data_IF_044777226856
#
_entry.id   IF_044777226856
#
_cell.length_a   1.000
_cell.length_b   1.000
_cell.length_c   1.000
_cell.angle_alpha   90.00
_cell.angle_beta   90.00
_cell.angle_gamma   90.00
#
_symmetry.space_group_name_H-M   'P 1'
#
loop_
_entity.id
_entity.type
_entity.pdbx_description
1 polymer ?
#
# COMPACT_ATOMS: atom_id res chain seq x y z
N UNK A 1 9.42 8.34 -11.11
CA UNK A 1 9.50 6.92 -10.65
C UNK A 1 8.06 6.49 -10.68
N UNK A 2 6.97 7.56 -10.36
CA UNK A 2 5.56 6.96 -10.03
C UNK A 2 5.42 7.80 -10.96
N UNK A 3 3.82 7.43 -11.46
CA UNK A 3 2.85 8.72 -12.23
C UNK A 3 1.78 7.73 -11.86
N UNK A 4 0.48 8.29 -11.55
CA UNK A 4 -0.80 7.98 -11.57
C UNK A 4 -1.72 9.40 -12.03
N UNK A 5 -2.44 8.89 -13.21
CA UNK A 5 -3.21 9.81 -13.52
C UNK A 5 -4.98 9.69 -13.48
N UNK A 6 -5.22 9.84 -12.69
CA UNK A 6 -7.28 9.84 -12.95
C UNK A 6 -7.37 8.39 -12.39
N UNK A 7 -6.79 7.65 -10.92
CA UNK A 7 -7.20 6.67 -10.48
C UNK A 7 -8.22 6.46 -10.30
N UNK A 8 -9.60 5.55 -10.49
CA UNK A 8 -10.55 5.48 -9.85
C UNK A 8 -10.93 4.01 -9.38
N UNK A 9 -11.15 3.40 -8.19
CA UNK A 9 -11.85 1.86 -8.32
C UNK A 9 -12.99 1.66 -7.32
N UNK A 10 -13.91 1.08 -7.86
CA UNK A 10 -14.69 0.57 -7.17
C UNK A 10 -15.23 -1.18 -6.65
N UNK A 11 -15.18 -1.36 -6.02
CA UNK A 11 -15.55 -2.68 -5.62
C UNK A 11 -17.13 -3.16 -6.34
N UNK A 12 -17.48 -4.53 -6.56
CA UNK A 12 -18.64 -5.01 -7.49
C UNK A 12 -19.42 -4.86 -6.28
N UNK A 13 -19.80 -4.94 -5.53
CA UNK A 13 -20.63 -4.86 -4.55
C UNK A 13 -20.56 -3.56 -3.45
N UNK A 14 -19.93 -2.31 -3.98
CA UNK A 14 -19.36 -1.25 -3.40
C UNK A 14 -20.39 -0.68 -4.06
N UNK A 15 -21.27 0.81 -2.93
CA UNK A 15 -22.22 1.89 -3.64
C UNK A 15 -21.27 2.84 -3.94
N UNK A 16 -19.66 2.75 -3.20
CA UNK A 16 -19.11 4.16 -3.20
C UNK A 16 -17.32 3.86 -4.05
N UNK A 17 -17.13 4.55 -4.50
CA UNK A 17 -15.25 4.36 -5.26
C UNK A 17 -14.52 3.91 -4.09
N UNK A 18 -13.89 3.07 -3.72
CA UNK A 18 -12.65 3.23 -2.91
C UNK A 18 -12.03 4.30 -2.91
N UNK A 19 -11.57 4.90 -4.20
CA UNK A 19 -10.57 5.53 -4.79
C UNK A 19 -11.16 6.22 -5.92
N UNK A 20 -10.87 7.64 -5.88
CA UNK A 20 -11.77 8.21 -7.17
C UNK A 20 -10.75 9.37 -7.25
N UNK A 21 -10.76 9.25 -8.83
CA UNK A 21 -9.59 10.28 -9.58
C UNK A 21 -8.34 10.87 -8.89
N UNK A 22 -7.87 9.76 -8.08
CA UNK A 22 -6.33 10.48 -7.64
C UNK A 22 -5.35 10.27 -8.64
N UNK A 23 -4.72 11.73 -8.63
CA UNK A 23 -3.70 12.11 -9.32
C UNK A 23 -2.52 12.63 -8.70
N UNK A 24 -1.12 11.76 -8.68
CA UNK A 24 -0.23 12.12 -8.39
C UNK A 24 1.13 11.65 -8.95
N UNK A 25 2.57 11.96 -8.67
CA UNK A 25 3.69 11.79 -8.85
C UNK A 25 4.52 11.77 -7.70
N UNK A 26 5.87 10.75 -7.99
CA UNK A 26 7.13 10.06 -7.11
C UNK A 26 8.42 10.44 -8.09
N UNK A 27 9.25 11.61 -7.73
CA UNK A 27 10.91 11.65 -8.29
C UNK A 27 11.26 10.07 -7.54
N UNK A 28 12.23 10.44 -8.28
CA UNK A 28 13.12 9.18 -8.07
C UNK A 28 13.92 9.95 -6.31
N UNK A 29 14.31 8.44 -5.69
CA UNK A 29 15.31 9.39 -4.75
C UNK A 29 14.45 9.55 -3.77
N UNK A 30 13.20 9.61 -3.21
CA UNK A 30 12.56 10.40 -1.87
C UNK A 30 11.99 9.17 -1.53
N UNK A 31 11.66 9.56 -0.14
CA UNK A 31 10.58 8.79 0.72
C UNK A 31 9.37 9.42 0.75
N UNK A 32 8.49 8.93 0.11
CA UNK A 32 6.71 9.27 0.08
C UNK A 32 6.03 8.68 0.80
N UNK A 33 5.27 9.50 2.23
CA UNK A 33 4.39 9.55 3.08
C UNK A 33 3.23 8.81 1.96
N UNK A 34 2.33 8.05 2.29
CA UNK A 34 0.72 8.24 2.01
C UNK A 34 -0.21 7.80 3.23
N UNK A 35 -0.82 9.01 3.35
CA UNK A 35 -1.64 9.18 5.15
C UNK A 35 -2.78 9.52 5.03
N UNK A 36 -3.79 8.82 5.64
CA UNK A 36 -4.91 8.66 6.11
C UNK A 36 -5.42 7.91 6.92
N UNK A 37 -6.38 7.79 7.28
CA UNK A 37 -7.72 7.19 8.21
C UNK A 37 -7.79 6.05 7.86
N UNK A 38 -8.20 5.03 8.49
CA UNK A 38 -8.24 3.76 8.26
C UNK A 38 -9.19 3.67 7.31
N UNK A 39 -9.99 2.91 6.42
CA UNK A 39 -10.87 3.16 5.06
C UNK A 39 -10.48 4.25 4.23
N UNK A 40 -9.48 5.27 4.24
CA UNK A 40 -9.03 6.01 3.52
C UNK A 40 -9.04 5.55 1.99
N UNK A 41 -8.28 4.54 1.82
CA UNK A 41 -8.19 4.18 0.39
C UNK A 41 -6.70 3.70 0.26
N UNK A 42 -5.93 3.57 1.09
CA UNK A 42 -4.23 3.48 1.05
C UNK A 42 -4.15 1.98 0.29
N UNK A 43 -4.81 1.68 1.48
CA UNK A 43 -4.24 -0.24 0.66
C UNK A 43 -5.30 -0.43 -0.60
N UNK A 44 -6.10 -0.14 -1.15
CA UNK A 44 -6.70 -0.59 -2.18
C UNK A 44 -5.90 1.01 -3.24
N UNK A 45 -5.47 1.82 -3.24
CA UNK A 45 -4.59 2.90 -4.31
C UNK A 45 -3.12 1.98 -4.01
N UNK A 46 -3.03 0.75 -2.92
CA UNK A 46 -1.33 0.24 -3.06
C UNK A 46 -1.30 -1.05 -3.69
N UNK A 47 -2.78 -1.94 -3.63
CA UNK A 47 -3.12 -2.81 -4.15
C UNK A 47 -2.98 -2.26 -5.74
N UNK A 48 -3.57 -1.82 -6.04
CA UNK A 48 -3.56 -1.04 -7.78
C UNK A 48 -2.36 -0.52 -8.30
N UNK A 49 -1.49 -0.16 -7.60
CA UNK A 49 -0.25 0.50 -7.81
C UNK A 49 0.75 -1.10 -8.27
N UNK A 50 0.13 -2.05 -7.16
CA UNK A 50 1.34 -3.41 -7.53
C UNK A 50 0.42 -4.17 -8.13
N UNK A 51 -0.71 -4.11 -8.59
CA UNK A 51 -1.28 -4.98 -9.44
C UNK A 51 -1.82 -5.50 -9.38
N UNK A 52 -2.24 -5.61 -8.03
CA UNK A 52 -2.85 -6.82 -7.79
C UNK A 52 -4.17 -6.94 -7.77
N UNK A 53 -4.86 -5.66 -7.80
CA UNK A 53 -6.14 -5.92 -8.30
C UNK A 53 -6.18 -4.84 -9.09
N UNK A 54 -7.03 -4.72 -10.49
CA UNK A 54 -7.59 -3.54 -11.52
C UNK A 54 -8.10 -2.68 -10.97
N UNK A 55 -7.96 -1.57 -12.01
CA UNK A 55 -8.89 -0.40 -11.92
C UNK A 55 -9.68 -0.34 -12.96
N UNK A 56 -10.81 0.47 -12.83
CA UNK A 56 -11.64 1.06 -13.53
C UNK A 56 -11.39 2.20 -14.65
N UNK A 57 -10.59 3.28 -13.94
CA UNK A 57 -10.00 4.37 -14.53
C UNK A 57 -9.13 4.79 -14.44
N UNK A 58 -7.95 5.32 -15.40
CA UNK A 58 -6.84 6.49 -15.45
C UNK A 58 -5.89 4.90 -15.53
N UNK A 59 -4.32 5.66 -14.84
CA UNK A 59 -3.31 4.93 -15.52
C UNK A 59 -2.52 4.98 -14.23
N UNK A 60 -1.99 3.83 -14.24
CA UNK A 60 -0.52 3.74 -13.22
C UNK A 60 0.88 3.48 -14.22
N UNK A 61 1.60 4.19 -13.93
CA UNK A 61 3.44 3.85 -15.09
C UNK A 61 4.54 3.86 -13.51
N UNK A 62 5.18 2.94 -13.68
CA UNK A 62 5.84 2.59 -12.75
C UNK A 62 7.31 2.30 -13.49
N UNK A 63 8.27 2.98 -13.09
CA UNK A 63 9.74 3.42 -13.96
C UNK A 63 9.83 3.20 -15.76
N UNK A 64 8.61 4.00 -16.02
CA UNK A 64 7.97 3.98 -17.72
C UNK A 64 7.84 2.98 -17.67
N UNK A 65 6.76 1.99 -17.57
CA UNK A 65 6.10 0.78 -17.85
C UNK A 65 4.64 0.52 -16.78
N UNK A 66 3.83 1.27 -18.09
CA UNK A 66 2.39 1.27 -17.96
C UNK A 66 2.26 -0.81 -16.94
N UNK A 67 1.05 -0.38 -15.63
CA UNK A 67 0.94 -1.50 -15.00
C UNK A 67 -0.11 -2.49 -15.54
N UNK A 68 -0.88 -2.07 -16.40
CA UNK A 68 -2.01 -2.92 -16.91
C UNK A 68 -1.78 -3.43 -18.51
N UNK A 69 -0.41 -2.53 -19.21
CA UNK A 69 0.26 -2.82 -20.42
C UNK A 69 1.10 -3.57 -20.51
N UNK A 70 1.94 -3.04 -19.69
CA UNK A 70 3.79 -3.88 -19.27
C UNK A 70 3.86 -4.17 -18.12
N UNK A 71 2.87 -5.43 -17.30
CA UNK A 71 2.24 -5.81 -16.09
C UNK A 71 4.15 -6.26 -15.50
N UNK A 72 4.65 -7.08 -16.01
CA UNK A 72 5.79 -8.05 -15.79
C UNK A 72 6.63 -6.88 -15.82
N UNK A 73 6.98 -6.11 -16.67
CA UNK A 73 8.29 -5.12 -16.69
C UNK A 73 8.66 -4.21 -15.10
N UNK A 74 7.24 -3.47 -15.59
CA UNK A 74 6.17 -2.56 -13.99
C UNK A 74 6.53 -3.16 -12.56
N UNK A 75 6.13 -4.79 -12.29
CA UNK A 75 6.30 -5.51 -10.94
C UNK A 75 7.71 -5.98 -10.85
N UNK A 76 8.76 -6.13 -12.04
CA UNK A 76 10.16 -6.30 -11.98
C UNK A 76 11.04 -5.20 -11.33
N UNK A 77 9.95 -3.90 -10.92
CA UNK A 77 10.92 -2.85 -10.56
C UNK A 77 10.32 -1.92 -9.16
N UNK A 78 9.13 -3.48 -8.09
CA UNK A 78 8.76 -3.04 -7.07
C UNK A 78 9.10 -4.03 -6.08
N UNK A 79 9.45 -3.50 -5.05
CA UNK A 79 9.84 -4.70 -3.59
C UNK A 79 8.43 -4.37 -3.02
N UNK A 80 7.10 -5.08 -2.87
CA UNK A 80 5.88 -4.83 -2.03
C UNK A 80 6.17 -5.71 -0.69
N UNK A 81 5.58 -5.06 0.36
CA UNK A 81 5.27 -5.41 1.33
C UNK A 81 4.07 -5.41 2.41
N UNK A 82 3.15 -6.02 2.22
CA UNK A 82 2.02 -6.21 2.24
C UNK A 82 1.57 -5.89 3.83
N UNK A 83 0.31 -5.42 4.38
CA UNK A 83 -0.04 -4.96 5.74
C UNK A 83 0.42 -6.58 6.46
N UNK A 84 -0.46 -7.45 5.81
CA UNK A 84 -1.31 -8.85 6.25
C UNK A 84 0.34 -9.81 5.93
N UNK A 85 1.54 -9.40 6.53
CA UNK A 85 2.75 -10.65 6.49
C UNK A 85 1.90 -12.31 5.98
N UNK A 86 1.73 -12.09 4.58
CA UNK A 86 1.22 -13.44 3.76
C UNK A 86 2.54 -13.90 3.30
N UNK A 87 2.90 -14.93 4.13
CA UNK A 87 4.38 -15.50 4.06
C UNK A 87 3.45 -17.13 4.13
N UNK A 88 4.56 -17.93 3.66
CA UNK A 88 4.57 -19.14 3.32
C UNK A 88 4.69 -19.82 4.80
N UNK A 89 4.24 -20.05 5.97
CA UNK A 89 4.97 -20.19 7.12
C UNK A 89 5.30 -21.66 7.52
N UNK A 90 5.45 -22.54 6.51
CA UNK A 90 6.02 -23.78 6.18
C UNK A 90 7.64 -24.09 6.43
N UNK A 91 7.95 -22.67 5.61
CA UNK A 91 9.03 -22.67 4.66
C UNK A 91 10.30 -22.10 5.96
N UNK A 92 11.46 -21.88 5.79
CA UNK A 92 12.02 -21.44 6.49
C UNK A 92 12.36 -20.13 5.89
N UNK A 93 12.93 -19.40 6.75
CA UNK A 93 13.33 -17.88 6.30
C UNK A 93 13.82 -17.63 4.96
N UNK A 94 15.17 -18.61 5.05
CA UNK A 94 16.04 -19.11 3.90
C UNK A 94 15.23 -19.32 2.60
N UNK A 95 14.78 -20.47 2.45
CA UNK A 95 14.20 -20.74 1.73
C UNK A 95 12.97 -19.81 1.26
N UNK A 96 12.28 -19.43 1.96
CA UNK A 96 10.95 -18.13 1.49
C UNK A 96 11.72 -17.45 0.84
N UNK A 97 13.03 -16.92 1.11
CA UNK A 97 13.51 -15.46 0.46
C UNK A 97 14.54 -16.10 -0.77
N UNK A 98 14.93 -17.30 -0.94
CA UNK A 98 15.70 -18.18 -2.01
C UNK A 98 14.20 -18.23 -3.18
N UNK A 99 12.95 -18.49 -2.82
CA UNK A 99 11.97 -18.76 -3.66
C UNK A 99 11.75 -17.02 -4.17
N UNK A 100 11.57 -16.58 -3.57
CA UNK A 100 11.20 -15.23 -3.97
C UNK A 100 12.17 -14.52 -4.74
N UNK A 101 13.47 -14.80 -4.93
CA UNK A 101 14.84 -14.21 -5.51
C UNK A 101 14.79 -14.73 -6.89
N UNK A 102 14.43 -16.41 -6.90
CA UNK A 102 14.57 -17.64 -7.66
C UNK A 102 12.73 -16.61 -8.95
N UNK A 103 11.73 -16.59 -8.12
CA UNK A 103 10.56 -15.90 -9.17
C UNK A 103 11.07 -14.37 -9.68
N UNK A 104 11.62 -13.91 -8.96
CA UNK A 104 12.19 -12.76 -9.77
C UNK A 104 13.82 -12.81 -10.81
N UNK A 105 14.22 -14.22 -10.81
CA UNK A 105 15.38 -14.37 -11.67
C UNK A 105 16.44 -13.82 -11.50
N UNK A 106 16.95 -13.92 -9.99
CA UNK A 106 17.96 -13.65 -9.27
C UNK A 106 18.86 -14.42 -9.52
N UNK A 107 20.28 -14.42 -9.79
CA UNK A 107 20.92 -15.16 -9.67
C UNK A 107 21.24 -16.01 -8.60
N UNK A 108 21.73 -17.48 -8.40
CA UNK A 108 21.83 -17.87 -6.90
C UNK A 108 22.65 -17.52 -6.17
N UNK A 109 23.84 -16.84 -6.68
CA UNK A 109 24.81 -16.74 -5.97
C UNK A 109 24.56 -15.26 -5.16
N UNK A 110 23.89 -14.54 -6.06
CA UNK A 110 23.53 -12.73 -5.57
C UNK A 110 22.49 -13.40 -4.49
N UNK A 111 21.29 -14.08 -4.21
CA UNK A 111 20.39 -14.45 -3.62
C UNK A 111 21.22 -14.81 -2.54
N UNK A 112 22.23 -15.63 -2.25
CA UNK A 112 23.06 -16.31 -0.90
C UNK A 112 23.85 -14.53 -0.55
N UNK A 113 24.51 -14.09 -1.77
CA UNK A 113 25.16 -12.82 -0.99
C UNK A 113 23.89 -11.67 -0.19
N UNK A 114 22.50 -11.84 -0.85
CA UNK A 114 21.89 -10.74 -0.53
C UNK A 114 21.52 -11.40 0.99
N UNK A 115 20.99 -12.73 1.61
CA UNK A 115 19.87 -12.99 2.07
C UNK A 115 21.22 -12.67 3.65
N UNK A 116 22.20 -13.44 2.82
CA UNK A 116 23.82 -13.32 4.20
C UNK A 116 23.94 -11.73 4.54
N UNK A 117 23.39 -10.34 3.91
CA UNK A 117 23.40 -9.15 4.04
C UNK A 117 22.84 -8.85 4.67
N UNK A 118 21.09 -8.88 4.27
CA UNK A 118 19.74 -8.54 5.03
C UNK A 118 20.11 -9.52 6.39
N UNK A 119 20.19 -10.67 6.24
CA UNK A 119 20.18 -11.60 7.78
C UNK A 119 20.84 -10.57 8.66
N UNK A 120 22.12 -10.56 8.27
CA UNK A 120 23.04 -9.41 9.26
C UNK A 120 22.75 -8.09 9.50
N UNK A 121 21.97 -7.33 8.67
CA UNK A 121 21.22 -6.16 8.88
C UNK A 121 20.58 -5.75 9.70
N UNK A 122 19.21 -6.86 9.31
CA UNK A 122 17.86 -7.03 9.93
C UNK A 122 17.68 -7.98 11.20
N UNK A 123 19.25 -8.10 12.00
CA UNK A 123 19.84 -9.02 12.98
C UNK A 123 18.57 -10.18 12.74
N UNK A 124 18.85 -11.04 11.57
CA UNK A 124 17.83 -12.35 11.30
C UNK A 124 18.68 -13.57 10.67
N UNK A 125 20.02 -13.16 10.93
CA UNK A 125 20.96 -13.95 10.59
C UNK A 125 21.05 -15.65 11.33
N UNK A 126 20.61 -15.39 13.00
CA UNK A 126 20.58 -16.83 13.86
C UNK A 126 19.01 -17.47 13.44
N UNK A 127 17.99 -17.10 12.98
CA UNK A 127 16.53 -17.62 12.87
C UNK A 127 16.29 -17.54 11.23
N UNK A 128 16.72 -17.70 10.09
CA UNK A 128 16.59 -17.78 8.73
C UNK A 128 16.77 -19.77 8.55
N UNK A 129 16.93 -20.25 9.47
CA UNK A 129 16.84 -21.51 8.79
C UNK A 129 15.98 -22.38 10.21
N UNK A 130 15.21 -21.49 10.58
CA UNK A 130 14.17 -21.63 11.30
C UNK A 130 12.75 -21.65 10.61
N UNK A 131 11.63 -22.33 10.75
CA UNK A 131 10.37 -21.88 9.86
C UNK A 131 9.88 -20.52 10.81
N UNK A 132 9.20 -20.11 9.54
CA UNK A 132 8.43 -18.75 9.77
C UNK A 132 7.55 -18.83 10.94
N UNK A 133 6.36 -20.04 10.58
CA UNK A 133 5.56 -20.05 11.90
C UNK A 133 5.97 -19.81 13.19
N UNK A 134 7.26 -20.07 13.15
CA UNK A 134 8.14 -19.64 14.76
C UNK A 134 8.56 -18.10 14.89
N UNK A 135 8.31 -17.35 13.78
CA UNK A 135 8.66 -16.35 13.74
C UNK A 135 7.85 -15.15 14.82
N UNK A 136 8.46 -13.92 15.75
CA UNK A 136 7.70 -13.15 15.84
C UNK A 136 7.33 -12.43 14.78
N UNK A 137 5.87 -11.32 15.20
CA UNK A 137 5.56 -10.09 14.29
C UNK A 137 6.61 -9.69 13.39
N UNK A 138 7.32 -9.05 14.33
CA UNK A 138 8.50 -8.27 13.99
C UNK A 138 9.69 -8.98 12.99
N UNK A 139 9.77 -10.22 13.52
CA UNK A 139 10.81 -11.43 12.68
C UNK A 139 10.04 -11.71 11.34
N UNK A 140 8.42 -11.70 11.36
CA UNK A 140 7.55 -11.93 10.28
C UNK A 140 7.53 -10.64 9.11
N UNK A 141 7.82 -9.61 9.55
CA UNK A 141 7.65 -8.30 8.85
C UNK A 141 9.23 -8.21 8.14
N UNK A 142 10.23 -8.62 9.20
CA UNK A 142 11.65 -8.47 8.46
C UNK A 142 11.92 -9.77 7.78
N UNK A 143 11.53 -10.77 7.50
CA UNK A 143 11.37 -12.16 6.24
C UNK A 143 10.81 -11.33 5.33
N UNK A 144 9.77 -10.49 5.30
CA UNK A 144 8.75 -9.94 4.05
C UNK A 144 9.39 -8.76 3.43
N UNK A 145 10.48 -7.69 4.21
CA UNK A 145 11.05 -7.11 3.71
C UNK A 145 12.40 -7.74 2.70
N UNK A 146 13.17 -8.57 3.41
CA UNK A 146 14.00 -9.14 3.20
C UNK A 146 13.59 -9.85 1.31
N UNK A 147 12.50 -10.22 1.25
CA UNK A 147 11.58 -11.21 0.20
C UNK A 147 11.71 -10.06 -0.53
N UNK A 148 10.93 -8.71 -0.31
CA UNK A 148 10.67 -7.94 -1.10
C UNK A 148 11.77 -7.54 -1.90
N UNK A 149 12.88 -7.13 -0.78
CA UNK A 149 14.46 -6.06 -1.49
C UNK A 149 15.11 -7.36 -2.31
N UNK A 150 15.10 -8.52 -2.05
CA UNK A 150 16.15 -9.77 -2.78
C UNK A 150 16.22 -9.46 -4.61
N UNK A 151 15.46 -8.96 -4.97
CA UNK A 151 15.71 -8.40 -6.80
C UNK A 151 16.32 -6.81 -6.68
N UNK A 152 16.42 -6.52 -5.45
CA UNK A 152 16.74 -4.67 -5.49
C UNK A 152 15.78 -4.07 -6.41
N UNK A 153 14.52 -3.74 -6.17
CA UNK A 153 13.81 -3.06 -6.40
C UNK A 153 14.00 -1.39 -6.77
N UNK A 154 13.86 -0.65 -7.71
CA UNK A 154 14.23 0.54 -7.51
C UNK A 154 12.88 1.49 -6.58
N UNK A 155 11.91 0.47 -6.64
CA UNK A 155 10.62 1.27 -5.90
C UNK A 155 10.06 0.38 -4.91
N UNK A 156 10.24 1.06 -3.52
CA UNK A 156 9.64 -0.11 -2.38
C UNK A 156 8.50 0.27 -2.24
N UNK A 157 7.13 -0.63 -2.21
CA UNK A 157 6.17 -0.36 -1.53
C UNK A 157 5.70 -0.49 -0.33
N UNK A 158 5.48 -0.14 0.63
CA UNK A 158 4.70 -0.68 2.00
C UNK A 158 3.53 -0.57 2.27
N UNK A 159 2.97 -1.19 3.21
CA UNK A 159 1.81 -1.08 3.53
C UNK A 159 1.97 -1.37 5.14
N UNK A 160 1.58 -0.15 5.56
CA UNK A 160 1.29 -0.16 7.10
C UNK A 160 2.64 -0.80 8.13
N UNK A 161 4.18 -0.33 7.32
CA UNK A 161 5.22 -1.49 7.59
C UNK A 161 5.65 -1.16 8.79
N UNK A 162 4.98 -0.36 10.02
CA UNK A 162 5.54 -0.10 11.38
C UNK A 162 4.88 -0.45 12.40
N UNK A 163 3.68 -0.95 11.72
CA UNK A 163 2.48 -0.91 12.72
C UNK A 163 3.01 -2.45 13.72
N UNK A 164 2.82 -2.34 15.33
CA UNK A 164 2.65 -3.11 16.10
C UNK A 164 4.51 -3.69 16.02
N UNK A 165 5.18 -3.06 15.53
CA UNK A 165 6.91 -3.56 15.72
C UNK A 165 7.05 -2.58 17.12
N UNK A 166 8.10 -3.75 17.38
CA UNK A 166 9.39 -2.91 18.92
C UNK A 166 9.90 -1.72 18.69
N UNK A 167 10.36 -0.73 19.33
CA UNK A 167 11.11 0.59 18.95
C UNK A 167 12.16 -0.32 18.07
N UNK A 168 12.96 -1.02 18.34
CA UNK A 168 14.15 -1.46 17.71
C UNK A 168 14.02 -1.92 16.47
N UNK A 169 13.14 -3.18 16.07
CA UNK A 169 12.79 -3.29 14.62
C UNK A 169 12.27 -1.99 13.84
N UNK A 170 10.94 -1.16 14.15
CA UNK A 170 10.37 -0.06 13.69
C UNK A 170 12.21 0.82 13.34
N UNK A 171 12.71 0.74 14.11
CA UNK A 171 14.11 1.86 13.80
C UNK A 171 14.85 1.51 12.77
N UNK A 172 15.09 -0.56 13.12
CA UNK A 172 16.07 -0.90 11.35
C UNK A 172 15.53 -0.54 10.23
N UNK A 173 14.14 -1.05 10.07
CA UNK A 173 13.29 -0.59 9.09
C UNK A 173 13.36 1.24 8.67
N UNK A 174 13.29 1.54 9.62
CA UNK A 174 12.93 2.94 9.49
C UNK A 174 14.57 3.78 8.64
N UNK A 175 16.00 3.21 9.31
CA UNK A 175 16.91 3.48 8.72
C UNK A 175 17.34 2.81 7.02
N UNK A 176 16.47 1.41 7.43
CA UNK A 176 16.76 0.65 5.93
C UNK A 176 16.00 1.67 4.69
N UNK A 177 15.05 1.95 5.20
CA UNK A 177 13.88 3.09 4.02
C UNK A 177 15.10 4.49 3.81
N UNK A 178 15.68 5.20 4.63
CA UNK A 178 16.71 6.19 4.40
C UNK A 178 18.12 5.51 3.66
N UNK A 179 18.84 4.50 3.80
CA UNK A 179 19.88 3.89 3.35
C UNK A 179 19.37 3.25 1.61
N UNK A 180 18.07 2.64 1.53
CA UNK A 180 17.51 2.38 0.33
C UNK A 180 17.18 3.80 -0.45
N UNK A 181 17.00 5.02 -0.32
CA UNK A 181 16.88 6.46 -0.61
C UNK A 181 18.29 7.02 -1.28
N UNK A 182 19.05 6.41 0.09
CA UNK A 182 20.56 7.69 -0.27
C UNK A 182 20.82 6.35 -1.47
N UNK A 183 20.93 5.01 -2.12
CA UNK A 183 20.71 4.74 -3.51
C UNK A 183 20.30 5.21 -4.24
N UNK A 184 19.27 6.21 -4.49
CA UNK A 184 18.99 6.79 -5.74
C UNK A 184 17.44 5.97 -5.79
N UNK A 185 17.35 5.17 -4.94
CA UNK A 185 15.66 4.22 -5.22
C UNK A 185 14.44 5.48 -4.41
N UNK A 186 13.02 4.52 -4.61
CA UNK A 186 12.35 5.17 -4.12
C UNK A 186 11.56 4.49 -2.84
N UNK A 187 10.79 5.31 -2.13
CA UNK A 187 10.23 4.32 -1.03
C UNK A 187 8.99 5.46 -0.89
N UNK A 188 7.90 4.14 -1.14
CA UNK A 188 6.40 4.96 -0.69
C UNK A 188 5.53 3.76 0.49
N UNK A 189 5.43 4.33 1.29
CA UNK A 189 4.63 3.45 2.54
C UNK A 189 3.48 4.18 2.88
N UNK A 190 2.14 3.56 2.97
CA UNK A 190 1.28 3.76 3.74
C UNK A 190 1.26 4.43 5.50
N UNK A 191 0.48 5.01 6.12
CA UNK A 191 0.37 5.52 7.34
C UNK A 191 -0.79 6.09 7.97
N UNK A 192 -0.69 5.98 9.23
CA UNK A 192 -1.72 6.57 9.96
C UNK A 192 -0.79 7.51 11.18
N UNK A 193 0.38 6.96 11.45
CA UNK A 193 1.19 7.90 12.23
C UNK A 193 2.12 8.78 11.56
N UNK A 194 1.36 10.49 12.23
CA UNK A 194 2.50 11.42 11.56
C UNK A 194 3.54 11.76 12.18
N UNK A 195 3.98 10.81 13.53
CA UNK A 195 5.31 11.21 13.55
C UNK A 195 6.24 10.61 12.86
N UNK A 196 6.52 9.25 12.35
CA UNK A 196 7.02 8.80 11.30
C UNK A 196 7.11 9.71 10.08
N UNK A 197 5.58 9.77 9.51
CA UNK A 197 6.02 10.62 8.52
C UNK A 197 6.35 11.91 8.61
N UNK A 198 6.65 12.79 9.96
CA UNK A 198 7.37 14.00 10.04
C UNK A 198 8.81 13.70 9.93
N UNK A 199 9.72 12.70 10.59
CA UNK A 199 10.84 11.89 10.54
C UNK A 199 11.41 11.83 9.38
N UNK A 200 10.71 10.68 8.82
CA UNK A 200 11.40 9.87 7.46
C UNK A 200 10.94 10.66 6.44
N UNK A 201 9.77 11.21 5.64
CA UNK A 201 9.35 11.87 4.77
C UNK A 201 9.88 12.61 4.42
N UNK A 202 10.08 13.35 2.62
CA UNK A 202 10.50 14.04 1.84
C UNK A 202 9.29 14.62 1.38
N UNK A 203 8.33 13.86 0.96
CA UNK A 203 6.68 14.44 0.93
C UNK A 203 6.07 13.80 1.28
N UNK A 204 4.57 14.02 1.48
CA UNK A 204 3.57 13.29 1.86
C UNK A 204 2.43 13.29 1.35
N UNK A 205 1.18 12.99 0.70
CA UNK A 205 -0.18 12.70 0.52
C UNK A 205 -1.05 12.87 1.59
N UNK A 206 -2.01 13.58 1.38
CA UNK A 206 -3.02 13.46 2.45
C UNK A 206 -4.32 12.94 1.85
N UNK A 207 -4.71 12.01 2.18
CA UNK A 207 -5.76 11.21 1.62
C UNK A 207 -7.00 10.72 2.57
N UNK A 208 -8.21 10.89 2.25
CA UNK A 208 -9.46 10.78 2.71
C UNK A 208 -10.51 10.80 1.95
N UNK A 209 -11.59 9.75 2.33
CA UNK A 209 -12.14 8.89 1.75
C UNK A 209 -11.97 8.71 0.28
N UNK A 210 -11.42 8.25 -0.34
CA UNK A 210 -10.43 7.51 -1.82
C UNK A 210 -10.27 8.83 -2.36
N UNK A 211 -9.95 10.14 -1.79
CA UNK A 211 -9.66 11.24 -2.80
C UNK A 211 -8.31 12.06 -2.28
N UNK A 212 -7.65 12.28 -3.21
CA UNK A 212 -6.28 13.14 -2.57
C UNK A 212 -7.01 14.32 -2.20
N UNK A 213 -6.31 15.14 -0.83
CA UNK A 213 -7.00 16.00 -0.46
C UNK A 213 -5.54 17.04 -0.61
N UNK A 214 -4.50 16.80 -0.82
CA UNK A 214 -3.17 17.61 -0.79
C UNK A 214 -1.77 16.60 -0.61
N UNK A 215 -0.55 17.23 -1.48
CA UNK A 215 0.76 16.43 -1.34
C UNK A 215 1.25 18.02 -0.64
N UNK A 216 2.12 17.50 0.52
CA UNK A 216 2.80 18.27 1.20
C UNK A 216 4.33 18.22 1.62
N UNK A 217 5.24 19.10 0.34
CA UNK A 217 6.52 19.25 1.01
C UNK A 217 6.88 18.80 2.98
N UNK A 218 7.42 17.96 3.46
CA UNK A 218 7.56 17.68 4.95
C UNK A 218 8.55 18.53 5.39
N UNK A 219 9.27 19.00 4.79
CA UNK A 219 10.69 19.59 5.53
C UNK A 219 10.29 21.42 5.44
N UNK A 220 9.63 21.82 4.39
CA UNK A 220 9.05 22.97 4.07
C UNK A 220 8.03 23.51 4.81
N UNK A 221 7.10 22.35 5.31
CA UNK A 221 5.66 22.78 5.91
C UNK A 221 6.26 22.35 7.68
N UNK A 222 7.72 21.79 7.81
CA UNK A 222 7.72 22.01 9.51
C UNK A 222 8.58 23.19 9.40
N UNK A 223 9.16 24.27 8.23
CA UNK A 223 9.85 25.08 8.63
C UNK A 223 8.82 26.76 8.75
N UNK A 224 7.85 26.18 7.98
CA UNK A 224 7.11 27.46 7.65
C UNK A 224 5.26 27.57 8.14
N UNK A 225 5.54 26.38 8.80
CA UNK A 225 3.79 25.97 9.23
C UNK A 225 4.00 26.53 10.58
N UNK A 226 3.00 27.25 11.43
CA UNK A 226 2.83 27.35 12.84
C UNK A 226 1.92 26.67 13.65
N UNK A 227 1.69 25.44 12.82
CA UNK A 227 0.42 24.39 13.42
C UNK A 227 1.47 22.93 12.97
N UNK A 228 1.31 22.20 14.03
CA UNK A 228 1.85 20.79 13.71
C UNK A 228 1.48 19.97 12.76
N UNK A 229 2.16 19.09 11.89
CA UNK A 229 1.41 18.01 10.82
C UNK A 229 0.11 17.43 11.11
N UNK A 230 0.01 17.47 12.82
CA UNK A 230 -1.69 16.84 12.92
C UNK A 230 -2.59 17.76 13.30
N UNK A 231 -2.35 18.53 13.50
CA UNK A 231 -3.57 19.62 13.77
C UNK A 231 -4.04 20.33 12.38
N UNK A 232 -2.60 20.40 11.54
CA UNK A 232 -3.03 20.20 9.75
C UNK A 232 -3.50 19.30 9.44
N UNK A 233 -3.60 17.89 9.01
CA UNK A 233 -4.34 17.03 8.91
C UNK A 233 -5.59 16.58 9.78
N UNK A 234 -5.87 17.12 10.84
CA UNK A 234 -6.95 16.89 11.85
C UNK A 234 -8.04 18.04 10.45
N UNK A 235 -7.82 19.12 11.23
CA UNK A 235 -8.58 20.37 9.97
C UNK A 235 -8.86 19.99 8.48
N UNK A 236 -7.97 19.58 7.81
CA UNK A 236 -8.20 19.39 6.25
C UNK A 236 -8.89 17.57 6.37
N UNK A 237 -9.42 16.74 7.27
CA UNK A 237 -9.95 15.46 7.41
C UNK A 237 -11.00 15.73 7.73
N UNK A 238 -11.57 17.32 8.80
CA UNK A 238 -12.81 17.47 9.12
C UNK A 238 -13.47 18.23 8.42
N UNK A 239 -12.53 19.25 7.63
CA UNK A 239 -13.35 20.12 6.61
C UNK A 239 -14.05 19.67 5.16
N UNK A 240 -13.53 18.07 5.06
CA UNK A 240 -14.07 17.49 4.46
C UNK A 240 -15.38 16.17 4.27
N UNK A 241 -16.33 16.80 5.28
CA UNK A 241 -17.32 16.17 5.33
C UNK A 241 -18.10 16.11 4.00
N UNK A 242 -18.17 15.38 2.98
CA UNK A 242 -19.44 16.39 2.17
C UNK A 242 -20.53 16.72 2.60
N UNK A 243 -21.11 17.39 2.04
CA UNK A 243 -22.86 18.11 2.66
C UNK A 243 -23.39 16.95 1.55
N UNK A 244 -24.16 16.38 2.32
CA UNK A 244 -25.37 15.03 2.30
C UNK A 244 -26.31 15.53 0.83
N UNK A 245 -25.05 16.00 -0.19
CA UNK A 245 -26.34 15.86 -1.92
C UNK A 245 -25.58 14.94 -2.98
N UNK A 246 -25.14 13.95 -2.75
CA UNK A 246 -24.75 12.58 -3.45
C UNK A 246 -25.35 11.05 -3.24
N UNK A 247 -26.37 11.01 -2.28
CA UNK A 247 -27.39 10.11 -2.41
C UNK A 247 -27.65 9.43 -3.82
N UNK A 248 -27.11 8.90 -4.41
CA UNK A 248 -28.15 8.27 -6.22
C UNK A 248 -28.92 7.81 -5.96
N UNK A 249 -30.24 8.20 -6.35
CA UNK A 249 -31.63 7.37 -6.51
C UNK A 249 -31.52 6.49 -6.20
N UNK A 250 -32.35 5.46 -5.44
CA UNK A 250 -32.64 3.99 -6.04
C UNK A 250 -33.54 3.79 -7.05
N UNK A 251 -33.45 2.90 -7.61
CA UNK A 251 -34.25 2.79 -8.60
C UNK A 251 -35.65 1.95 -8.16
N UNK A 252 -36.46 3.06 -8.70
CA UNK A 252 -38.27 2.20 -7.72
C UNK A 252 -37.93 0.97 -8.41
N UNK A 253 -38.21 -0.20 -7.80
CA UNK A 253 -38.58 -1.49 -8.17
C UNK A 253 -40.21 -0.52 -8.40
N UNK A 254 -40.74 -1.46 -9.20
CA UNK A 254 -42.00 -1.31 -10.16
C UNK A 254 -42.96 -2.74 -8.99
N UNK A 255 -43.52 -2.49 -8.24
CA UNK A 255 -44.47 -3.20 -7.35
C UNK A 255 -45.11 -3.46 -8.88
N UNK A 256 -45.57 -5.19 -9.66
CA UNK A 256 -46.75 -5.66 -10.28
C UNK A 256 -47.48 -5.84 -9.02
N UNK A 257 -49.01 -4.96 -9.32
CA UNK A 257 -49.96 -5.63 -8.70
C UNK A 257 -50.76 -6.84 -9.60
N UNK A 258 -50.89 -7.43 -8.40
CA UNK A 258 -51.49 -8.81 -8.75
C UNK A 258 -52.72 -8.48 -8.25
N UNK A 259 -54.14 -8.81 -9.45
CA UNK A 259 -55.03 -7.93 -8.97
C UNK A 259 -55.86 -9.76 -8.59
N UNK A 260 -56.00 -9.29 -7.45
CA UNK A 260 -57.51 -11.00 -7.45
C UNK A 260 -58.43 -10.80 -8.42
N UNK A 261 -58.76 -12.02 -8.55
CA UNK A 261 -60.05 -12.37 -9.32
C UNK A 261 -60.57 -13.49 -8.78
N UNK A 262 -61.44 -13.67 -8.03
CA UNK A 262 -62.65 -14.13 -7.14
C UNK A 262 -62.99 -14.96 -8.45
N UNK A 263 -63.04 -16.12 -8.02
CA UNK A 263 -64.93 -16.99 -8.30
C UNK A 263 -65.06 -18.42 -7.99
N UNK A 264 -66.01 -18.10 -7.39
CA UNK A 264 -66.91 -19.51 -6.87
C UNK A 264 -66.85 -20.27 -8.18
N UNK A 265 -67.19 -22.05 -7.56
CA UNK A 265 -68.39 -23.07 -7.92
C UNK A 265 -67.75 -23.98 -7.62
N UNK A 266 -68.11 -24.74 -6.39
CA UNK A 266 -69.03 -25.81 -6.70
C UNK A 266 -68.61 -27.65 -7.28
N UNK A 267 -69.23 -27.95 -6.25
CA UNK A 267 -69.56 -29.06 -6.13
C UNK A 267 -69.42 -30.70 -7.26
N UNK A 268 -68.86 -31.55 -7.27
CA UNK A 268 -69.45 -32.52 -6.38
C UNK A 268 -68.05 -33.52 -5.86
#
# INVERSE_FOLDING_TARGET
MLEIKNLSKKYKNATRYSVRNLSFTLEDGEIFGFLGKNGAGKSTTIKCITGIIPFEEGSITICGYDISRDPINAKLNIGYVPDNHAVYENLTGREYVTYMGNIYRVEKNLIEERIKKFGAKFNMAFALDNQIRSYSHGMKQKICIMAALIHNPKFWVLDEPLMGLDPQSSYEIKQYMLEHKKLGNTVFFSSHNLEIVEKICDRVAIIDKGRLIEIIDVKKFLEESPVSLEEYFLDKTKSNQPKDDEVGEKPKSKRKAKTKKDKNKKED
#
